data_IF_156792083606
#
_entry.id   IF_156792083606
#
_cell.length_a   1.000
_cell.length_b   1.000
_cell.length_c   1.000
_cell.angle_alpha   90.00
_cell.angle_beta   90.00
_cell.angle_gamma   90.00
#
_symmetry.space_group_name_H-M   'P 1'
#
loop_
_entity.id
_entity.type
_entity.pdbx_description
1 polymer ?
#
# COMPACT_ATOMS: atom_id res chain seq x y z
N UNK A 1 -12.17 8.54 6.32
CA UNK A 1 -11.55 9.12 7.09
C UNK A 1 -11.38 10.22 6.92
N UNK A 2 -11.27 11.59 7.62
CA UNK A 2 -11.58 12.75 6.50
C UNK A 2 -10.18 13.52 7.01
N UNK A 3 -9.44 13.32 6.08
CA UNK A 3 -8.03 14.60 5.91
C UNK A 3 -8.26 15.69 6.29
N UNK A 4 -7.86 16.00 7.22
CA UNK A 4 -7.36 17.30 7.52
C UNK A 4 -5.82 18.30 8.32
N UNK A 5 -5.86 19.27 8.35
CA UNK A 5 -4.41 19.69 8.68
C UNK A 5 -3.85 18.71 9.85
N UNK A 6 -4.49 18.24 10.90
CA UNK A 6 -3.85 17.90 11.73
C UNK A 6 -3.58 16.69 11.93
N UNK A 7 -3.71 15.79 11.19
CA UNK A 7 -3.17 14.56 10.21
C UNK A 7 -2.24 14.70 9.73
N UNK A 8 -1.90 15.77 8.95
CA UNK A 8 -0.91 16.41 8.36
C UNK A 8 0.58 16.99 9.15
N UNK A 9 -0.16 17.42 10.29
CA UNK A 9 0.88 17.96 11.28
C UNK A 9 1.28 17.14 12.04
N UNK A 10 0.68 15.93 12.32
CA UNK A 10 1.42 14.96 13.18
C UNK A 10 1.96 13.89 12.11
N UNK A 11 1.65 13.44 10.40
CA UNK A 11 2.54 13.02 9.48
C UNK A 11 3.75 13.04 9.30
N UNK A 12 3.72 14.76 9.11
CA UNK A 12 4.61 15.23 8.61
C UNK A 12 6.01 15.49 9.57
N UNK A 13 6.19 14.98 10.91
CA UNK A 13 6.92 14.87 11.80
C UNK A 13 7.90 13.51 11.78
N UNK A 14 6.95 12.77 10.93
CA UNK A 14 7.91 11.58 11.12
C UNK A 14 8.62 11.16 9.60
N UNK A 15 7.30 11.46 8.56
CA UNK A 15 7.58 10.86 7.09
C UNK A 15 6.73 11.91 5.79
N UNK A 16 7.23 11.65 4.50
CA UNK A 16 6.95 12.78 3.43
C UNK A 16 5.57 11.56 2.98
N UNK A 17 4.94 11.04 3.27
CA UNK A 17 4.17 10.40 2.87
C UNK A 17 2.90 10.15 3.83
N UNK A 18 1.75 10.23 3.34
CA UNK A 18 0.18 10.12 4.24
C UNK A 18 -0.94 9.21 3.43
N UNK A 19 -1.32 8.41 4.08
CA UNK A 19 -2.15 7.29 3.92
C UNK A 19 -3.46 7.66 4.06
N UNK A 20 -4.38 7.96 3.58
CA UNK A 20 -5.91 8.23 3.86
C UNK A 20 -6.46 7.40 3.25
N UNK A 21 -7.40 6.66 4.04
CA UNK A 21 -8.18 5.27 3.75
C UNK A 21 -9.46 5.11 4.46
N UNK A 22 -10.61 4.86 3.46
CA UNK A 22 -11.77 4.49 4.25
C UNK A 22 -12.06 2.92 4.29
N UNK A 23 -10.66 2.09 4.37
CA UNK A 23 -10.32 0.87 4.44
C UNK A 23 -10.81 0.65 5.86
N UNK A 24 -11.65 -0.35 6.34
CA UNK A 24 -11.99 -1.03 7.67
C UNK A 24 -11.30 -2.46 8.04
N UNK A 25 -10.21 -1.92 8.75
CA UNK A 25 -8.74 -2.92 9.04
C UNK A 25 -9.61 -3.51 10.71
N UNK A 26 -10.42 -2.89 11.23
CA UNK A 26 -11.22 -2.82 12.88
C UNK A 26 -9.45 -2.63 13.55
N UNK A 27 -8.92 -1.57 13.37
CA UNK A 27 -7.94 -0.96 14.11
C UNK A 27 -8.28 -0.07 14.93
N UNK A 28 -7.52 0.01 16.01
CA UNK A 28 -7.57 1.03 17.47
C UNK A 28 -7.83 2.47 16.96
N UNK A 29 -7.23 3.27 15.96
CA UNK A 29 -7.57 4.46 15.02
C UNK A 29 -8.62 4.24 14.37
N UNK A 30 -9.63 3.82 14.19
CA UNK A 30 -10.86 3.73 13.71
C UNK A 30 -11.80 4.31 15.05
N UNK A 31 -11.61 3.72 16.15
CA UNK A 31 -12.21 4.09 17.31
C UNK A 31 -11.72 5.44 17.52
N UNK A 32 -10.41 5.86 17.93
CA UNK A 32 -9.72 6.70 18.07
C UNK A 32 -9.66 8.23 17.87
N UNK A 33 -10.13 7.87 16.08
CA UNK A 33 -10.14 9.32 15.22
C UNK A 33 -12.05 10.06 15.43
N UNK A 34 -12.68 9.72 16.43
CA UNK A 34 -13.79 10.12 16.66
C UNK A 34 -13.10 11.03 17.51
N UNK A 35 -13.00 11.26 18.60
CA UNK A 35 -12.45 12.04 19.59
C UNK A 35 -11.14 13.21 19.64
N UNK A 36 -10.23 12.32 18.67
CA UNK A 36 -8.78 12.94 18.69
C UNK A 36 -8.01 12.96 17.26
N UNK A 37 -7.28 13.26 16.86
CA UNK A 37 -6.31 13.26 15.17
C UNK A 37 -5.39 12.29 15.37
N UNK A 38 -5.50 10.59 14.51
CA UNK A 38 -5.09 10.04 15.42
C UNK A 38 -4.37 9.35 13.48
N UNK A 39 -3.04 9.07 14.05
CA UNK A 39 -1.77 8.62 12.99
C UNK A 39 -1.04 7.29 13.25
N UNK A 40 -1.13 6.24 12.22
CA UNK A 40 -0.48 5.14 12.40
C UNK A 40 0.60 5.42 11.47
N UNK A 41 1.64 5.14 11.99
CA UNK A 41 3.43 5.52 12.05
C UNK A 41 3.49 4.38 11.31
N UNK A 42 4.01 4.07 10.23
CA UNK A 42 4.75 2.74 9.60
C UNK A 42 6.17 3.71 9.77
N UNK A 43 7.15 2.69 10.08
CA UNK A 43 8.88 3.41 10.28
C UNK A 43 9.23 2.61 9.09
N UNK A 44 9.16 1.46 8.05
CA UNK A 44 9.88 0.83 7.52
C UNK A 44 9.53 -0.84 7.77
N UNK A 45 10.26 -2.01 7.24
CA UNK A 45 9.71 -3.33 7.47
C UNK A 45 10.49 -4.36 9.03
N UNK A 46 10.63 -4.97 9.02
CA UNK A 46 10.95 -5.67 10.45
C UNK A 46 12.51 -5.89 10.14
N UNK A 47 13.20 -5.98 8.80
CA UNK A 47 14.25 -5.97 8.49
C UNK A 47 15.21 -4.57 7.62
N UNK A 48 14.55 -3.45 8.13
CA UNK A 48 14.81 -2.38 7.30
C UNK A 48 15.78 -1.89 8.60
N UNK A 49 16.82 -1.46 8.59
CA UNK A 49 18.09 -1.17 9.42
C UNK A 49 18.00 0.36 9.20
N UNK A 50 17.08 1.15 8.84
CA UNK A 50 16.69 2.59 9.18
C UNK A 50 15.46 3.02 9.84
N UNK A 51 14.22 1.79 10.19
CA UNK A 51 13.34 1.89 10.95
C UNK A 51 13.13 2.30 12.29
N UNK A 52 14.31 2.02 13.03
CA UNK A 52 14.49 2.12 14.71
C UNK A 52 14.49 3.98 14.23
N UNK A 53 15.76 4.33 13.16
CA UNK A 53 15.95 5.73 13.10
C UNK A 53 15.06 6.79 13.18
N UNK A 54 14.22 6.02 12.08
CA UNK A 54 12.70 6.94 11.70
C UNK A 54 11.88 7.47 12.78
N UNK A 55 11.69 5.96 13.51
CA UNK A 55 10.96 5.49 14.37
C UNK A 55 11.38 7.10 15.78
N UNK A 56 12.51 6.86 16.21
CA UNK A 56 13.20 7.60 16.98
C UNK A 56 13.33 9.01 17.02
N UNK A 57 13.47 9.16 15.64
CA UNK A 57 13.58 10.98 15.07
C UNK A 57 12.32 11.75 15.28
N UNK A 58 11.39 11.28 14.92
CA UNK A 58 10.03 11.16 14.90
C UNK A 58 9.40 11.03 15.88
N UNK A 59 9.56 10.52 17.07
CA UNK A 59 9.23 10.50 18.61
C UNK A 59 10.07 11.58 19.22
N UNK A 60 11.34 11.71 18.91
CA UNK A 60 12.12 13.34 19.44
C UNK A 60 11.32 14.54 18.75
N UNK A 61 10.97 14.57 17.60
CA UNK A 61 10.23 15.79 17.06
C UNK A 61 8.46 15.98 17.47
N UNK A 62 7.74 14.78 18.08
CA UNK A 62 6.65 14.99 18.66
C UNK A 62 6.85 14.89 20.06
N UNK A 63 8.11 14.82 21.16
CA UNK A 63 7.97 14.74 21.96
C UNK A 63 8.65 16.27 22.38
N UNK A 64 9.28 17.20 21.82
CA UNK A 64 10.02 18.13 21.96
C UNK A 64 9.39 19.57 21.35
N UNK A 65 8.23 19.42 20.50
CA UNK A 65 7.57 20.20 19.82
C UNK A 65 6.56 21.06 20.66
N UNK A 66 6.37 22.32 20.49
CA UNK A 66 5.41 22.91 21.85
C UNK A 66 4.42 22.82 21.19
N UNK A 67 3.89 22.66 19.54
CA UNK A 67 2.47 22.11 19.11
C UNK A 67 2.94 21.10 17.69
N UNK A 68 2.50 19.93 17.43
CA UNK A 68 2.19 19.20 16.54
C UNK A 68 1.06 19.49 16.09
N UNK A 69 -0.04 19.62 16.24
CA UNK A 69 -0.89 19.75 15.47
C UNK A 69 -1.06 21.28 14.40
N UNK A 70 -0.55 22.15 14.68
CA UNK A 70 -0.44 22.87 13.57
C UNK A 70 0.71 22.66 12.90
N UNK A 71 -0.02 22.69 10.95
CA UNK A 71 1.29 22.77 10.04
C UNK A 71 2.11 23.39 10.06
N UNK A 72 3.27 22.77 10.01
CA UNK A 72 4.60 23.92 10.48
C UNK A 72 5.25 24.07 8.67
N UNK A 73 5.82 25.30 7.89
CA UNK A 73 6.34 25.08 6.65
C UNK A 73 7.07 24.00 6.78
N UNK A 74 7.23 22.76 6.35
CA UNK A 74 7.66 21.54 6.09
C UNK A 74 8.69 21.95 4.45
N UNK A 75 10.20 21.80 4.78
CA UNK A 75 11.20 21.65 3.44
C UNK A 75 10.35 21.10 2.13
N UNK A 76 9.45 20.02 2.58
CA UNK A 76 8.79 19.14 1.77
C UNK A 76 7.51 19.31 1.90
N UNK A 77 6.63 19.09 0.46
CA UNK A 77 5.39 19.37 0.49
C UNK A 77 4.93 17.05 0.77
N UNK A 78 4.01 16.96 1.53
CA UNK A 78 3.18 15.98 1.87
C UNK A 78 2.75 14.97 1.26
N UNK A 79 3.19 14.19 0.27
CA UNK A 79 2.52 13.41 -0.44
C UNK A 79 1.33 12.39 0.15
N UNK A 80 0.29 12.87 -0.29
CA UNK A 80 -1.09 11.87 0.19
C UNK A 80 -1.82 11.41 -0.80
N UNK A 81 -1.34 9.77 -0.29
CA UNK A 81 -2.42 8.55 -1.12
C UNK A 81 -3.38 8.70 -0.60
N UNK A 82 -5.01 8.71 -1.21
CA UNK A 82 -6.01 8.30 -1.00
C UNK A 82 -6.81 7.42 -1.18
N UNK A 83 -7.92 6.54 -0.81
CA UNK A 83 -8.74 5.88 -1.11
C UNK A 83 -7.76 4.47 -1.46
N UNK A 84 -6.99 3.65 -1.12
CA UNK A 84 -6.38 2.84 -1.95
C UNK A 84 -6.86 1.53 -2.29
N UNK A 85 -6.64 0.68 -3.40
CA UNK A 85 -7.19 -0.76 -3.42
C UNK A 85 -6.40 -1.53 -2.77
N UNK A 86 -7.31 -2.61 -2.03
CA UNK A 86 -6.15 -3.90 -1.47
C UNK A 86 -6.26 -4.82 -3.16
N UNK A 87 -5.05 -5.33 -3.59
CA UNK A 87 -4.60 -6.62 -4.13
C UNK A 87 -5.41 -7.70 -3.24
N UNK A 88 -6.45 -8.41 -3.51
CA UNK A 88 -6.43 -9.96 -2.52
C UNK A 88 -6.58 -11.26 -2.99
N UNK A 89 -5.97 -12.04 -2.00
CA UNK A 89 -6.10 -13.77 -3.29
C UNK A 89 -7.29 -13.94 -2.82
N UNK A 90 -7.93 -15.45 -3.50
CA UNK A 90 -8.94 -16.10 -2.95
C UNK A 90 -8.50 -16.87 -2.45
N UNK A 91 -9.10 -17.81 -1.05
CA UNK A 91 -8.87 -18.89 -0.20
C UNK A 91 -8.19 -19.72 -1.39
N UNK A 92 -8.46 -20.31 -2.12
CA UNK A 92 -8.04 -21.24 -3.38
C UNK A 92 -6.99 -21.07 -3.79
N UNK A 93 -6.34 -19.94 -3.76
CA UNK A 93 -5.44 -19.32 -4.58
C UNK A 93 -4.10 -20.25 -4.24
N UNK A 94 -3.04 -20.46 -5.14
CA UNK A 94 -1.93 -20.96 -5.00
C UNK A 94 -0.81 -19.51 -5.46
N UNK A 95 -0.36 -19.40 -4.27
CA UNK A 95 1.15 -18.11 -4.37
C UNK A 95 2.15 -18.27 -4.32
N UNK A 96 3.23 -18.60 -4.88
CA UNK A 96 4.78 -18.44 -4.64
C UNK A 96 5.48 -17.47 -5.56
N UNK A 97 6.42 -16.96 -4.61
CA UNK A 97 7.87 -16.27 -5.25
C UNK A 97 8.87 -16.76 -5.93
N UNK A 98 9.11 -16.54 -7.17
CA UNK A 98 10.20 -17.20 -7.91
C UNK A 98 10.73 -16.12 -9.14
N UNK A 99 12.10 -16.51 -9.77
CA UNK A 99 12.51 -15.97 -10.91
C UNK A 99 12.27 -15.99 -12.57
N UNK A 100 11.30 -16.99 -12.16
CA UNK A 100 9.90 -17.44 -13.18
C UNK A 100 9.12 -18.14 -12.86
N UNK A 101 7.87 -17.80 -13.79
CA UNK A 101 6.47 -18.67 -13.59
C UNK A 101 6.47 -20.29 -12.94
N UNK A 102 6.14 -20.47 -11.91
CA UNK A 102 5.24 -21.61 -11.19
C UNK A 102 4.43 -22.34 -12.50
N UNK A 103 4.62 -23.50 -13.22
CA UNK A 103 3.55 -24.53 -13.20
C UNK A 103 2.64 -24.66 -11.98
N UNK A 104 2.90 -24.80 -10.62
CA UNK A 104 2.02 -25.53 -9.72
C UNK A 104 1.44 -24.09 -8.99
N UNK A 105 2.12 -23.35 -9.23
CA UNK A 105 1.03 -21.99 -8.86
C UNK A 105 0.20 -21.34 -9.64
N UNK A 106 -0.66 -20.56 -9.31
CA UNK A 106 -2.19 -19.96 -9.79
C UNK A 106 -1.60 -18.63 -9.95
N UNK A 107 -0.71 -18.07 -8.88
CA UNK A 107 -0.10 -16.78 -8.70
C UNK A 107 1.53 -16.96 -8.84
N UNK A 108 2.52 -16.67 -9.59
CA UNK A 108 3.96 -15.98 -9.08
C UNK A 108 4.20 -14.94 -9.21
N UNK A 109 5.12 -14.27 -8.23
CA UNK A 109 5.70 -12.66 -8.33
C UNK A 109 6.91 -12.79 -7.98
N UNK A 110 8.43 -11.85 -8.38
CA UNK A 110 9.46 -11.99 -8.45
C UNK A 110 10.00 -12.18 -6.95
N UNK A 111 11.01 -13.05 -6.57
CA UNK A 111 11.56 -12.78 -5.33
C UNK A 111 11.87 -11.66 -4.49
N UNK A 112 12.08 -10.22 -5.21
CA UNK A 112 12.21 -8.87 -5.29
C UNK A 112 10.94 -8.00 -5.35
N UNK A 113 10.29 -8.58 -5.54
CA UNK A 113 8.53 -7.65 -6.18
C UNK A 113 8.50 -6.25 -5.19
N UNK A 114 8.79 -6.34 -4.09
CA UNK A 114 8.60 -5.61 -2.81
C UNK A 114 9.45 -4.54 -2.96
N UNK A 115 10.51 -4.15 -4.17
CA UNK A 115 11.34 -3.43 -4.55
C UNK A 115 10.17 -2.17 -4.80
N UNK A 116 9.16 -2.56 -5.45
CA UNK A 116 8.05 -1.61 -6.21
C UNK A 116 7.58 -0.46 -4.43
N UNK A 117 7.46 -1.12 -3.84
CA UNK A 117 7.13 -0.29 -2.96
C UNK A 117 7.51 1.30 -2.77
N UNK A 118 6.41 2.30 -2.97
CA UNK A 118 6.14 3.39 -3.11
C UNK A 118 6.96 3.84 -4.40
N UNK A 119 7.09 3.44 -4.95
CA UNK A 119 8.13 3.67 -6.35
C UNK A 119 6.74 3.88 -7.59
N UNK A 120 6.84 4.61 -8.48
CA UNK A 120 5.92 4.74 -9.74
C UNK A 120 6.11 3.35 -10.38
N UNK A 121 5.19 2.89 -10.79
CA UNK A 121 5.31 1.92 -12.01
C UNK A 121 4.71 1.88 -12.89
N UNK A 122 4.96 1.68 -14.21
CA UNK A 122 4.33 2.18 -15.36
C UNK A 122 3.81 0.95 -16.30
N UNK A 123 3.18 0.55 -17.10
CA UNK A 123 2.09 -0.18 -17.98
C UNK A 123 2.94 -1.36 -18.52
N UNK A 124 3.99 -1.15 -18.41
CA UNK A 124 5.89 -1.99 -19.20
C UNK A 124 6.31 -2.52 -18.05
N UNK A 125 6.21 -2.81 -16.98
CA UNK A 125 6.44 -3.22 -15.38
C UNK A 125 6.04 -4.59 -15.05
N UNK A 126 6.47 -5.38 -15.93
CA UNK A 126 5.76 -6.91 -15.33
C UNK A 126 5.86 -7.09 -14.18
N UNK A 127 4.44 -7.37 -13.33
CA UNK A 127 4.84 -7.61 -12.09
C UNK A 127 5.21 -8.96 -11.71
N UNK A 128 4.12 -10.11 -12.90
CA UNK A 128 4.98 -11.27 -12.63
C UNK A 128 4.06 -11.94 -13.34
N UNK A 129 3.51 -13.50 -13.00
CA UNK A 129 2.88 -14.07 -13.94
C UNK A 129 1.36 -15.00 -13.13
N UNK A 130 0.76 -14.48 -14.04
CA UNK A 130 -0.95 -15.43 -13.20
C UNK A 130 -1.38 -16.11 -14.49
N UNK A 131 -1.19 -17.40 -13.70
CA UNK A 131 -2.55 -18.22 -15.40
C UNK A 131 -3.52 -17.63 -15.67
N UNK A 132 -3.87 -17.61 -17.19
CA UNK A 132 -5.25 -17.31 -17.30
C UNK A 132 -6.57 -17.71 -17.01
N UNK A 133 -6.23 -18.88 -16.57
CA UNK A 133 -7.51 -19.57 -15.85
C UNK A 133 -7.22 -19.14 -14.21
N UNK A 134 -6.80 -18.44 -13.60
CA UNK A 134 -6.88 -18.31 -12.35
C UNK A 134 -7.14 -16.68 -12.15
N UNK A 135 -7.41 -15.83 -13.06
CA UNK A 135 -7.66 -14.36 -13.16
C UNK A 135 -8.38 -13.77 -12.36
N UNK A 136 -9.66 -14.65 -12.30
CA UNK A 136 -10.97 -14.52 -11.20
C UNK A 136 -10.15 -14.73 -9.55
N UNK A 137 -8.77 -15.59 -9.77
CA UNK A 137 -8.37 -15.44 -7.92
C UNK A 137 -8.00 -14.10 -7.34
N UNK A 138 -7.70 -12.96 -8.39
CA UNK A 138 -7.13 -11.93 -8.20
C UNK A 138 -8.37 -10.99 -7.83
N UNK A 139 -8.61 -10.30 -6.68
CA UNK A 139 -9.73 -9.78 -5.95
C UNK A 139 -9.40 -8.38 -5.27
N UNK A 140 -10.03 -6.99 -6.55
CA UNK A 140 -9.29 -5.93 -6.09
C UNK A 140 -10.75 -4.91 -6.65
N UNK A 141 -11.03 -4.57 -5.40
CA UNK A 141 -12.44 -4.04 -4.54
C UNK A 141 -11.95 -2.13 -4.20
N UNK A 142 -12.79 -1.33 -4.44
CA UNK A 142 -12.71 -0.47 -4.21
C UNK A 142 -13.50 -0.78 -2.51
N UNK A 143 -12.90 0.24 -1.55
CA UNK A 143 -13.67 0.34 -0.29
C UNK A 143 -15.49 0.11 -0.04
N UNK A 144 -15.96 0.88 -1.31
CA UNK A 144 -17.36 0.74 -1.47
C UNK A 144 -17.84 -0.71 -1.92
N UNK A 145 -17.27 -2.02 -2.48
CA UNK A 145 -16.99 -3.38 -2.60
C UNK A 145 -17.08 -3.09 -4.27
N UNK A 146 -16.98 -2.00 -5.25
CA UNK A 146 -16.82 -2.11 -6.71
C UNK A 146 -15.43 -2.76 -7.19
N UNK A 147 -15.78 -3.90 -8.18
CA UNK A 147 -15.21 -4.37 -8.49
C UNK A 147 -14.08 -3.66 -9.61
N UNK A 148 -12.54 -3.34 -9.93
CA UNK A 148 -11.78 -2.13 -10.32
C UNK A 148 -10.20 -3.24 -10.51
N UNK A 149 -10.41 -4.11 -11.06
CA UNK A 149 -9.55 -5.05 -11.15
C UNK A 149 -8.75 -5.17 -12.65
N UNK A 150 -9.85 -5.01 -13.56
CA UNK A 150 -9.37 -4.53 -15.31
C UNK A 150 -9.00 -3.16 -15.28
N UNK A 151 -9.50 -2.42 -14.63
CA UNK A 151 -8.69 -0.77 -14.58
C UNK A 151 -6.93 -1.05 -13.88
N UNK A 152 -6.73 -1.70 -13.11
CA UNK A 152 -5.37 -1.82 -11.60
C UNK A 152 -4.61 -2.90 -12.86
N UNK A 153 -4.74 -4.02 -13.38
CA UNK A 153 -4.29 -5.14 -13.72
C UNK A 153 -4.72 -5.25 -15.11
N UNK A 154 -3.73 -5.79 -15.73
CA UNK A 154 -3.28 -6.63 -17.37
C UNK A 154 -3.35 -7.44 -17.33
N UNK A 155 -3.90 -8.55 -18.08
CA UNK A 155 -3.08 -9.80 -18.36
C UNK A 155 -2.31 -9.70 -19.76
N UNK A 156 -1.11 -10.28 -19.87
CA UNK A 156 -0.70 -10.43 -21.53
C UNK A 156 -0.20 -11.80 -21.22
N UNK A 157 -0.87 -12.82 -22.06
CA UNK A 157 -0.99 -13.91 -22.09
C UNK A 157 -0.97 -14.32 -20.72
N UNK A 158 0.33 -15.28 -19.69
CA UNK A 158 0.44 -15.37 -18.39
C UNK A 158 1.18 -14.16 -17.45
N UNK A 159 0.84 -13.27 -18.37
CA UNK A 159 1.90 -11.97 -17.81
C UNK A 159 1.29 -11.17 -17.15
N UNK A 160 1.47 -10.67 -15.57
CA UNK A 160 1.19 -9.64 -14.77
C UNK A 160 1.25 -8.08 -15.18
N UNK A 161 0.27 -7.26 -15.73
CA UNK A 161 1.20 -5.82 -15.59
C UNK A 161 -0.34 -5.12 -15.00
N UNK A 162 0.37 -3.92 -14.70
CA UNK A 162 -0.38 -2.96 -14.67
C UNK A 162 -1.56 -2.20 -15.96
N UNK A 163 -2.44 -2.10 -15.84
CA UNK A 163 -3.63 -1.24 -16.71
C UNK A 163 -3.31 0.00 -17.08
N UNK A 164 -2.50 0.60 -15.77
CA UNK A 164 -2.24 1.99 -15.92
C UNK A 164 -1.00 2.73 -14.85
N UNK A 165 -0.44 3.72 -15.05
CA UNK A 165 0.65 3.86 -14.08
C UNK A 165 0.29 4.08 -12.64
N UNK A 166 0.61 3.39 -11.47
CA UNK A 166 0.10 3.29 -10.27
C UNK A 166 1.16 3.38 -9.22
N UNK A 167 1.46 4.06 -7.92
CA UNK A 167 1.55 3.57 -6.74
C UNK A 167 1.55 2.15 -6.56
N UNK A 168 2.33 1.09 -5.89
CA UNK A 168 2.66 0.19 -5.37
C UNK A 168 2.84 0.38 -3.64
N UNK A 169 2.24 -0.25 -2.56
CA UNK A 169 2.68 0.16 -1.45
C UNK A 169 1.80 -1.41 -0.80
N UNK A 170 3.28 -1.86 0.49
CA UNK A 170 3.19 -3.18 1.57
C UNK A 170 2.94 -4.15 0.69
N UNK A 171 4.19 -4.32 -0.29
CA UNK A 171 4.22 -5.66 -0.98
C UNK A 171 4.49 -6.63 -0.40
N UNK A 172 3.91 -7.52 -0.09
CA UNK A 172 4.23 -9.05 0.62
C UNK A 172 5.31 -9.48 -0.36
N UNK A 173 6.04 -10.46 0.24
CA UNK A 173 6.96 -11.13 -0.17
C UNK A 173 6.31 -12.61 0.88
N UNK A 174 6.10 -12.68 1.86
CA UNK A 174 5.22 -13.64 2.89
C UNK A 174 3.92 -14.41 2.37
N UNK A 175 4.19 -15.44 1.36
CA UNK A 175 2.93 -16.05 1.00
C UNK A 175 1.95 -16.09 1.64
N UNK A 176 2.08 -16.47 3.17
CA UNK A 176 1.23 -16.55 3.93
C UNK A 176 0.20 -15.28 4.58
N UNK A 177 0.82 -14.16 4.36
CA UNK A 177 0.26 -12.53 4.47
C UNK A 177 -0.30 -12.30 3.56
N UNK A 178 0.21 -13.00 1.99
CA UNK A 178 -0.35 -12.45 0.96
C UNK A 178 -1.47 -13.02 0.73
N UNK A 179 -1.90 -14.62 1.34
CA UNK A 179 -2.99 -15.19 1.36
C UNK A 179 -4.10 -14.68 2.50
N UNK A 180 -4.06 -14.55 3.55
CA UNK A 180 -4.31 -13.81 4.97
C UNK A 180 -5.39 -12.55 4.58
N UNK A 181 -4.42 -11.31 3.71
CA UNK A 181 -4.33 -10.15 4.01
C UNK A 181 -4.54 -9.80 2.58
N UNK A 182 -3.62 -9.42 2.09
CA UNK A 182 -3.42 -8.71 0.77
C UNK A 182 -1.90 -8.90 -0.03
N UNK A 183 -1.81 -8.70 -1.23
CA UNK A 183 -0.69 -9.12 -1.92
C UNK A 183 -0.27 -7.69 -1.68
N UNK A 184 -0.60 -5.80 -1.99
CA UNK A 184 0.20 -4.97 -2.08
C UNK A 184 -1.38 -4.14 -1.76
N UNK A 185 -1.52 -3.06 -1.52
CA UNK A 185 -2.01 -1.61 -1.94
C UNK A 185 -1.68 -0.95 -3.33
N UNK A 186 -2.71 -0.12 -3.73
CA UNK A 186 -2.40 0.70 -5.22
C UNK A 186 -2.62 1.94 -5.13
N UNK A 187 -2.67 2.68 -6.02
CA UNK A 187 -3.54 4.11 -6.32
C UNK A 187 -3.09 4.62 -7.31
N UNK A 188 -3.58 5.02 -8.23
CA UNK A 188 -3.75 6.24 -9.37
C UNK A 188 -1.65 6.90 -9.09
N UNK A 189 -0.48 6.92 -10.10
CA UNK A 189 0.16 7.64 -9.94
C UNK A 189 0.46 8.80 -9.32
N UNK A 190 -1.33 10.00 -9.73
CA UNK A 190 -0.97 10.96 -8.64
C UNK A 190 -1.36 11.10 -7.49
N UNK A 191 -1.19 9.53 -6.65
CA UNK A 191 -2.29 9.28 -4.99
C UNK A 191 -3.74 9.71 -4.75
N UNK A 192 -4.16 9.84 -6.31
CA UNK A 192 -5.48 10.14 -6.00
C UNK A 192 -6.40 8.23 -5.64
N UNK A 193 -7.48 8.44 -5.78
CA UNK A 193 -8.32 7.19 -5.95
C UNK A 193 -8.89 6.66 -7.35
N UNK A 194 -9.16 5.39 -7.64
CA UNK A 194 -9.23 5.04 -8.67
C UNK A 194 -10.80 5.34 -8.59
N UNK A 195 -11.51 5.74 -9.66
CA UNK A 195 -12.97 5.90 -9.92
C UNK A 195 -12.98 4.60 -11.11
#
# INVERSE_FOLDING_TARGET
MKQDAQHEALTSLFTKRMLVTGLRLGALFEYSERDVPTVTIECGGAQDPRADDIAYEGLVRYATANDVLTPQPADWQLEVLTEPVRLELRDDARITYSEAEDVYADITLPPNVEHYNFGRITEEVQLGWVKPESWDKLVINTPAGVDVKDKILKLDGNRLYPAQPLKLFMITTNASIAKSDCLFYAVTDDGSHLQ
#
